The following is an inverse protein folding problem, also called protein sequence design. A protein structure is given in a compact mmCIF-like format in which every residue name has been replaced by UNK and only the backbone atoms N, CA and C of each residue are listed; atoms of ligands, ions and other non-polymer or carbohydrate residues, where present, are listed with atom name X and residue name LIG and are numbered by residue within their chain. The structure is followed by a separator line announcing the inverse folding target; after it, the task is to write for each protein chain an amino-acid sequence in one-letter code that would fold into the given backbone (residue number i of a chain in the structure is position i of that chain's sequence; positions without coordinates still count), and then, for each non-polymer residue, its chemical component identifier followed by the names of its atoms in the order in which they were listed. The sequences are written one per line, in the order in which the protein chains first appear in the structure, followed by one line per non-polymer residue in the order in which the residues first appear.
data_IF_509636785307
#
_entry.id   IF_509636785307
#
_cell.length_a   1.000
_cell.length_b   1.000
_cell.length_c   1.000
_cell.angle_alpha   90.00
_cell.angle_beta   90.00
_cell.angle_gamma   90.00
#
_symmetry.space_group_name_H-M   'P 1'
#
loop_
_entity.id
_entity.type
_entity.pdbx_description
1 polymer ?
#
# COMPACT_ATOMS: atom_id res chain seq x y z
N UNK A 1 -28.00 39.39 22.96
CA UNK A 1 -27.09 38.30 23.81
C UNK A 1 -26.64 37.77 22.54
N UNK A 2 -25.75 38.01 22.03
CA UNK A 2 -25.57 37.57 20.35
C UNK A 2 -24.54 36.50 20.48
N UNK A 3 -24.91 34.96 20.22
CA UNK A 3 -24.31 33.56 20.19
C UNK A 3 -23.37 33.84 18.91
N UNK A 4 -22.22 34.03 19.06
CA UNK A 4 -21.47 34.09 17.65
C UNK A 4 -21.39 32.83 17.34
N UNK A 5 -21.71 31.69 16.05
CA UNK A 5 -21.81 30.65 15.53
C UNK A 5 -20.34 30.60 15.28
N UNK A 6 -19.55 29.96 16.04
CA UNK A 6 -18.27 29.31 16.07
C UNK A 6 -17.96 28.44 15.26
N UNK A 7 -18.38 27.95 14.07
CA UNK A 7 -17.99 27.64 13.30
C UNK A 7 -16.77 27.63 12.50
N UNK A 8 -15.49 26.77 13.06
CA UNK A 8 -14.42 26.60 12.39
C UNK A 8 -14.86 25.75 10.69
N UNK A 9 -14.72 26.55 10.25
CA UNK A 9 -14.82 26.01 8.41
C UNK A 9 -14.07 24.44 8.16
N UNK A 10 -14.36 23.14 8.08
CA UNK A 10 -13.67 22.26 7.42
C UNK A 10 -13.11 22.90 6.10
N UNK A 11 -11.72 22.80 6.25
CA UNK A 11 -11.50 22.76 4.82
C UNK A 11 -10.66 21.74 3.80
N UNK A 12 -11.73 21.28 3.47
CA UNK A 12 -11.10 20.09 2.60
C UNK A 12 -9.93 19.80 2.16
N UNK A 13 -8.72 19.71 2.34
CA UNK A 13 -7.43 19.77 1.96
C UNK A 13 -7.50 18.36 0.77
N UNK A 14 -6.95 18.79 -0.38
CA UNK A 14 -6.84 17.33 -0.78
C UNK A 14 -4.93 16.53 -0.34
N UNK A 15 -4.88 15.31 -0.66
CA UNK A 15 -3.27 14.81 -0.25
C UNK A 15 -2.56 15.75 -0.95
N UNK A 16 -1.15 15.78 -0.48
CA UNK A 16 -0.23 16.01 -1.64
C UNK A 16 0.48 15.02 -2.45
N UNK A 17 1.05 15.16 -3.30
CA UNK A 17 2.08 14.53 -3.90
C UNK A 17 2.77 13.26 -3.26
N UNK A 18 3.35 14.08 -2.63
CA UNK A 18 4.59 13.29 -1.46
C UNK A 18 3.94 12.49 -0.77
N UNK A 19 2.70 12.51 -0.23
CA UNK A 19 1.92 11.82 0.94
C UNK A 19 1.24 11.15 0.10
N UNK A 20 0.90 11.32 -0.73
CA UNK A 20 0.57 9.68 -2.17
C UNK A 20 0.97 8.72 -2.16
N UNK A 21 2.61 9.29 -2.64
CA UNK A 21 3.45 8.73 -2.81
C UNK A 21 4.38 7.67 -1.48
N UNK A 22 4.36 8.28 -0.52
CA UNK A 22 4.29 7.60 0.88
C UNK A 22 3.54 6.74 1.41
N UNK A 23 1.87 6.89 0.84
CA UNK A 23 1.26 5.83 0.95
C UNK A 23 1.15 5.17 0.31
N UNK A 24 1.84 4.83 -0.87
CA UNK A 24 2.29 3.67 -1.78
C UNK A 24 3.12 2.95 -1.04
N UNK A 25 3.86 3.94 -0.91
CA UNK A 25 5.82 2.75 -0.10
C UNK A 25 5.04 2.06 1.29
N UNK A 26 4.32 2.69 1.93
CA UNK A 26 3.57 1.95 3.14
C UNK A 26 2.47 1.10 2.90
N UNK A 27 1.89 1.06 1.84
CA UNK A 27 0.75 0.18 1.81
C UNK A 27 1.22 -1.44 1.02
N UNK A 28 1.78 -0.76 -0.34
CA UNK A 28 2.15 -1.46 -1.08
C UNK A 28 3.72 -2.47 -0.48
N UNK A 29 4.62 -1.88 -0.11
CA UNK A 29 6.08 -1.91 0.69
C UNK A 29 5.75 -2.71 1.77
N UNK A 30 5.49 -1.83 2.86
CA UNK A 30 5.44 -2.31 4.23
C UNK A 30 4.42 -3.27 4.51
N UNK A 31 3.18 -2.86 4.72
CA UNK A 31 1.57 -3.56 4.44
C UNK A 31 1.45 -4.70 3.48
N UNK A 32 2.09 -4.76 2.84
CA UNK A 32 1.53 -5.87 1.70
C UNK A 32 2.77 -7.17 2.09
N UNK A 33 3.70 -6.74 2.54
CA UNK A 33 4.97 -7.53 2.83
C UNK A 33 4.43 -8.01 4.36
N UNK A 34 4.31 -7.66 5.25
CA UNK A 34 3.66 -7.84 6.34
C UNK A 34 2.54 -9.02 6.39
N UNK A 35 1.59 -8.52 5.71
CA UNK A 35 0.48 -9.19 5.82
C UNK A 35 0.35 -10.42 4.98
N UNK A 36 1.02 -10.35 4.10
CA UNK A 36 1.62 -12.07 2.80
C UNK A 36 2.25 -12.29 3.89
N UNK A 37 3.41 -12.19 4.92
CA UNK A 37 3.86 -13.21 5.58
C UNK A 37 3.20 -13.45 6.94
N UNK A 38 2.18 -12.77 7.57
CA UNK A 38 1.71 -13.26 8.61
C UNK A 38 0.47 -13.68 8.08
N UNK A 39 -0.19 -13.76 6.81
CA UNK A 39 -1.16 -14.65 6.37
C UNK A 39 -0.71 -16.34 5.65
N UNK A 40 0.56 -16.09 5.34
CA UNK A 40 1.61 -17.30 5.25
C UNK A 40 1.67 -18.19 6.31
N UNK A 41 2.03 -17.19 7.36
CA UNK A 41 2.41 -17.82 8.76
C UNK A 41 1.06 -18.63 9.41
N UNK A 42 0.06 -18.11 9.28
CA UNK A 42 -1.25 -18.25 10.00
C UNK A 42 -1.44 -19.79 9.11
N UNK A 43 -1.60 -19.60 7.96
CA UNK A 43 -2.22 -20.66 6.78
C UNK A 43 -1.39 -21.64 6.62
N UNK A 44 -0.23 -22.02 7.03
CA UNK A 44 0.85 -22.66 6.62
C UNK A 44 1.12 -23.17 4.93
N UNK A 45 0.70 -22.21 4.22
CA UNK A 45 0.82 -22.42 2.77
C UNK A 45 1.17 -20.75 2.15
N UNK A 46 1.89 -21.14 0.85
CA UNK A 46 1.85 -19.90 0.01
C UNK A 46 1.32 -20.18 -1.39
N UNK A 47 0.36 -21.19 -1.22
CA UNK A 47 -0.37 -21.61 -2.15
C UNK A 47 -1.51 -20.42 -2.65
N UNK A 48 -2.13 -19.95 -1.64
CA UNK A 48 -3.25 -18.37 -1.86
C UNK A 48 -2.29 -17.14 -2.42
N UNK A 49 -0.69 -17.15 -2.83
CA UNK A 49 0.03 -15.93 -2.83
C UNK A 49 -0.58 -16.13 -4.65
N UNK A 50 -1.38 -14.71 -5.10
CA UNK A 50 -1.74 -14.79 -6.48
C UNK A 50 -0.55 -14.63 -7.12
N UNK A 51 0.54 -13.73 -6.45
CA UNK A 51 1.42 -13.63 -7.77
C UNK A 51 2.97 -15.19 -7.61
N UNK A 52 2.98 -15.33 -9.03
CA UNK A 52 3.38 -16.34 -8.94
C UNK A 52 5.08 -16.41 -8.44
N UNK A 53 5.59 -15.36 -9.11
CA UNK A 53 7.12 -14.63 -8.69
C UNK A 53 7.37 -14.84 -7.32
N UNK A 54 6.49 -13.69 -6.52
CA UNK A 54 6.24 -13.60 -5.14
C UNK A 54 6.18 -15.00 -4.29
N UNK A 55 5.17 -15.86 -5.09
CA UNK A 55 5.09 -17.53 -4.20
C UNK A 55 6.57 -18.36 -4.55
N UNK A 56 6.99 -18.32 -5.83
CA UNK A 56 8.09 -18.77 -5.87
C UNK A 56 9.24 -18.32 -5.10
N UNK A 57 9.91 -17.22 -4.63
CA UNK A 57 10.43 -16.60 -3.84
C UNK A 57 10.17 -17.17 -2.38
N UNK A 58 9.04 -17.12 -1.63
CA UNK A 58 8.90 -17.38 -1.05
C UNK A 58 8.93 -19.06 -0.59
N UNK A 59 8.86 -19.88 -1.44
CA UNK A 59 8.72 -21.49 -1.07
C UNK A 59 10.90 -21.20 -1.64
N UNK A 60 11.61 -20.38 -1.89
CA UNK A 60 12.83 -20.33 -1.86
C UNK A 60 13.46 -20.04 -0.81
N UNK A 61 12.90 -19.01 -0.62
CA UNK A 61 13.53 -18.08 1.07
C UNK A 61 12.64 -16.78 0.82
N UNK A 62 11.88 -16.76 1.84
CA UNK A 62 10.77 -15.64 2.78
C UNK A 62 11.96 -14.29 2.32
N UNK A 63 13.30 -14.23 2.90
CA UNK A 63 14.10 -13.03 2.48
C UNK A 63 14.28 -12.33 1.83
N UNK A 64 13.78 -13.25 0.13
CA UNK A 64 14.52 -12.66 -0.81
C UNK A 64 13.06 -12.17 -1.38
N UNK A 65 11.76 -12.67 -0.70
CA UNK A 65 10.51 -11.66 -1.02
C UNK A 65 10.63 -10.52 -0.54
N UNK A 66 11.40 -10.24 0.99
CA UNK A 66 11.44 -8.83 1.28
C UNK A 66 12.20 -7.98 0.88
N UNK A 67 13.15 -8.74 0.50
CA UNK A 67 14.22 -7.91 -0.47
C UNK A 67 13.89 -7.50 -1.63
N UNK A 68 13.03 -8.29 -2.30
CA UNK A 68 12.82 -7.93 -3.66
C UNK A 68 11.57 -6.61 -3.55
N UNK A 69 10.62 -6.85 -2.49
CA UNK A 69 9.61 -5.76 -2.51
C UNK A 69 10.32 -4.57 -1.87
N UNK A 70 10.82 -4.77 -0.98
CA UNK A 70 11.85 -3.39 -1.06
C UNK A 70 12.63 -2.90 -2.01
N UNK A 71 13.36 -3.50 -2.43
CA UNK A 71 13.64 -2.86 -3.98
C UNK A 71 12.59 -2.24 -5.01
N UNK A 72 11.83 -3.07 -5.42
CA UNK A 72 10.73 -2.66 -5.97
C UNK A 72 10.17 -1.26 -5.67
N UNK A 73 9.70 -1.42 -4.09
CA UNK A 73 9.01 -0.09 -3.34
C UNK A 73 9.81 0.92 -3.49
N UNK A 74 11.76 0.70 -3.36
CA UNK A 74 12.42 2.32 -3.13
C UNK A 74 12.35 2.46 -4.74
N UNK A 75 13.08 1.75 -5.22
CA UNK A 75 12.33 2.11 -7.10
C UNK A 75 11.44 2.91 -7.33
N UNK A 76 10.21 2.50 -7.21
CA UNK A 76 9.24 2.77 -7.67
C UNK A 76 8.77 4.44 -7.06
N UNK A 77 8.98 4.09 -5.46
CA UNK A 77 9.34 5.58 -4.52
C UNK A 77 10.10 7.12 -5.29
N UNK A 78 11.45 6.33 -5.77
CA UNK A 78 12.28 7.55 -5.72
C UNK A 78 11.77 7.55 -7.22
N UNK A 79 11.32 6.99 -8.42
CA UNK A 79 11.06 7.33 -9.75
C UNK A 79 9.74 8.11 -9.54
N UNK A 80 8.66 7.63 -9.11
CA UNK A 80 7.37 8.31 -8.63
C UNK A 80 7.90 10.26 -8.10
N UNK A 81 8.75 10.41 -7.15
CA UNK A 81 9.18 11.44 -6.61
C UNK A 81 10.33 12.28 -7.40
N UNK A 82 11.27 11.85 -8.52
CA UNK A 82 11.80 12.35 -9.66
C UNK A 82 11.05 12.54 -10.31
N UNK A 83 9.63 11.88 -11.03
CA UNK A 83 8.79 12.50 -11.78
C UNK A 83 7.90 12.96 -11.87
N UNK A 84 7.99 13.89 -10.49
CA UNK A 84 6.63 14.69 -9.88
C UNK A 84 6.15 15.86 -11.11
N UNK A 85 7.29 16.25 -11.68
CA UNK A 85 6.94 17.66 -12.51
C UNK A 85 6.09 17.14 -14.18
N UNK A 86 5.88 15.55 -14.14
CA UNK A 86 5.57 14.88 -15.44
C UNK A 86 4.31 14.21 -15.18
N UNK A 87 4.27 13.61 -13.71
CA UNK A 87 3.57 13.28 -13.64
C UNK A 87 2.07 13.91 -12.65
N UNK A 88 2.42 15.20 -12.55
CA UNK A 88 1.43 16.24 -12.11
C UNK A 88 0.77 17.26 -13.21
N UNK A 89 1.41 17.05 -14.37
CA UNK A 89 0.80 17.24 -15.88
C UNK A 89 -0.49 16.74 -16.49
N UNK A 90 -0.84 15.25 -15.69
CA UNK A 90 -1.56 13.97 -16.06
C UNK A 90 -3.18 14.65 -15.38
N UNK A 91 -3.99 14.60 -16.49
CA UNK A 91 -5.23 14.72 -15.49
C UNK A 91 -5.49 13.98 -14.55
N UNK A 92 -6.37 13.93 -13.46
CA UNK A 92 -7.24 12.73 -12.55
C UNK A 92 -5.81 12.21 -11.79
N UNK A 93 -4.16 12.49 -11.79
CA UNK A 93 -3.43 12.01 -11.14
C UNK A 93 -3.73 11.31 -9.81
N UNK A 94 -4.19 12.30 -8.60
CA UNK A 94 -4.95 12.10 -7.50
C UNK A 94 -6.11 11.22 -7.55
N UNK A 95 -6.53 10.99 -8.47
CA UNK A 95 -7.33 9.92 -8.36
C UNK A 95 -6.68 8.36 -8.84
N UNK A 96 -5.74 8.38 -8.95
CA UNK A 96 -5.31 7.48 -9.43
C UNK A 96 -4.20 7.19 -8.90
N UNK A 97 -4.06 7.53 -8.01
CA UNK A 97 -2.97 7.31 -6.88
C UNK A 97 -3.81 7.11 -5.55
N UNK A 98 -4.79 7.47 -5.42
CA UNK A 98 -6.30 7.39 -4.23
C UNK A 98 -6.46 5.82 -4.76
N UNK A 99 -6.56 5.41 -6.11
CA UNK A 99 -7.24 4.40 -6.71
C UNK A 99 -6.49 3.15 -6.38
N UNK A 100 -5.10 3.47 -6.60
CA UNK A 100 -4.00 2.77 -6.31
C UNK A 100 -3.23 2.25 -4.88
N UNK A 101 -3.47 3.49 -4.19
CA UNK A 101 -3.38 2.95 -2.20
C UNK A 101 -4.76 2.26 -2.11
N UNK A 102 -6.12 2.72 -2.52
CA UNK A 102 -7.38 2.10 -2.44
C UNK A 102 -6.94 0.26 -2.71
N UNK A 103 -6.49 -0.10 -3.55
CA UNK A 103 -6.33 -1.49 -4.19
C UNK A 103 -5.42 -2.10 -3.54
N UNK A 104 -4.46 -1.82 -2.94
CA UNK A 104 -3.70 -1.69 -1.89
C UNK A 104 -3.92 -2.18 -0.46
N UNK A 105 -4.47 -1.41 -0.13
CA UNK A 105 -5.38 -1.53 1.01
C UNK A 105 -6.56 -2.79 1.20
N UNK A 106 -7.09 -3.07 0.07
CA UNK A 106 -7.44 -4.09 -0.06
C UNK A 106 -7.23 -5.36 -0.26
N UNK A 107 -5.77 -5.48 -0.59
CA UNK A 107 -4.40 -6.51 -0.77
C UNK A 107 -4.37 -6.80 0.61
N UNK A 108 -3.74 -5.83 1.39
CA UNK A 108 -3.59 -6.06 2.67
C UNK A 108 -4.78 -6.54 3.91
N UNK A 109 -5.65 -5.79 3.54
CA UNK A 109 -7.25 -6.22 4.40
C UNK A 109 -7.39 -7.62 3.81
N UNK A 110 -7.14 -8.16 2.89
CA UNK A 110 -7.66 -9.69 2.28
C UNK A 110 -6.40 -10.51 3.11
N UNK A 111 -5.06 -10.07 2.81
CA UNK A 111 -4.27 -11.42 3.95
C UNK A 111 -4.24 -10.85 5.00
N UNK A 112 -5.12 -10.20 5.41
CA UNK A 112 -5.62 -10.20 6.96
C UNK A 112 -6.35 -10.68 7.42
N UNK A 113 -7.40 -10.85 6.44
CA UNK A 113 -8.48 -11.73 6.73
C UNK A 113 -8.19 -12.76 6.70
N UNK A 114 -7.53 -13.58 5.61
CA UNK A 114 -7.08 -14.73 5.56
C UNK A 114 -6.32 -15.22 7.16
N UNK A 115 -5.68 -14.13 7.23
CA UNK A 115 -4.61 -14.97 8.07
C UNK A 115 -5.60 -14.90 9.95
N UNK A 116 -6.73 -14.09 10.01
CA UNK A 116 -7.60 -14.24 10.90
C UNK A 116 -8.65 -15.57 11.24
N UNK A 117 -9.08 -15.89 9.89
CA UNK A 117 -9.65 -17.15 9.63
C UNK A 117 -8.89 -18.67 9.79
N UNK A 118 -7.24 -18.33 10.00
CA UNK A 118 -6.87 -19.54 10.48
C UNK A 118 -5.85 -19.48 11.66
N UNK A 119 -5.98 -18.18 12.39
CA UNK A 119 -5.70 -18.21 13.48
C UNK A 119 -6.56 -18.36 14.85
N UNK A 120 -8.09 -18.13 14.49
CA UNK A 120 -9.01 -18.00 15.03
C UNK A 120 -9.98 -19.22 14.94
#
# INVERSE_FOLDING_TARGET
MSLTNNRVPIEWKWPDYGELVVSIVIIWGFGDVVSTLVASAASGTFALEANPLIRALLIHDPMLMIATKAAVVLIVGLVLLAMRPVVETVPAWRGWFLGINAFGGVIVLSNVAVAMVHLF
#
